data_IF_519708774845
#
_entry.id   IF_519708774845
#
_cell.length_a   1.000
_cell.length_b   1.000
_cell.length_c   1.000
_cell.angle_alpha   90.00
_cell.angle_beta   90.00
_cell.angle_gamma   90.00
#
_symmetry.space_group_name_H-M   'P 1'
#
loop_
_entity.id
_entity.type
_entity.pdbx_description
1 polymer ?
#
# COMPACT_ATOMS: atom_id res chain seq x y z
N UNK A 1 -7.37 18.34 -36.93
CA UNK A 1 -6.56 18.34 -37.15
C UNK A 1 -6.35 18.14 -35.20
N UNK A 2 -6.43 19.33 -34.36
CA UNK A 2 -6.33 19.24 -32.68
C UNK A 2 -7.47 18.25 -32.58
N UNK A 3 -8.06 18.42 -32.43
CA UNK A 3 -9.49 17.13 -31.59
C UNK A 3 -8.73 15.89 -31.89
N UNK A 4 -8.13 15.26 -32.61
CA UNK A 4 -7.56 13.99 -32.64
C UNK A 4 -6.16 13.86 -31.46
N UNK A 5 -5.55 14.77 -31.86
CA UNK A 5 -4.45 14.79 -30.59
C UNK A 5 -4.89 14.57 -29.51
N UNK A 6 -6.06 15.44 -28.94
CA UNK A 6 -6.62 15.66 -27.81
C UNK A 6 -7.20 14.10 -27.51
N UNK A 7 -8.23 13.74 -28.37
CA UNK A 7 -8.12 12.31 -28.02
C UNK A 7 -7.56 11.55 -27.49
N UNK A 8 -6.47 10.98 -28.40
CA UNK A 8 -5.31 10.57 -28.00
C UNK A 8 -4.87 10.61 -26.68
N UNK A 9 -4.60 12.29 -26.19
CA UNK A 9 -3.88 12.33 -25.35
C UNK A 9 -4.98 12.37 -24.01
N UNK A 10 -6.15 12.26 -24.40
CA UNK A 10 -7.17 12.08 -23.08
C UNK A 10 -6.99 10.75 -22.77
N UNK A 11 -7.16 10.41 -24.02
CA UNK A 11 -7.21 8.31 -23.64
C UNK A 11 -5.94 7.89 -22.56
N UNK A 12 -4.93 8.00 -23.34
CA UNK A 12 -3.45 7.48 -23.02
C UNK A 12 -3.09 8.30 -21.50
N UNK A 13 -2.97 9.44 -21.60
CA UNK A 13 -3.03 10.51 -20.35
C UNK A 13 -3.94 10.14 -19.22
N UNK A 14 -5.00 10.35 -19.14
CA UNK A 14 -6.58 10.09 -18.35
C UNK A 14 -6.50 8.56 -17.51
N UNK A 15 -6.70 8.05 -18.73
CA UNK A 15 -7.18 6.67 -18.66
C UNK A 15 -6.27 5.85 -18.31
N UNK A 16 -4.97 5.55 -18.91
CA UNK A 16 -4.10 4.57 -18.71
C UNK A 16 -3.45 4.93 -17.72
N UNK A 17 -2.64 6.29 -17.65
CA UNK A 17 -1.63 6.25 -16.81
C UNK A 17 -2.18 6.31 -15.03
N UNK A 18 -3.20 7.25 -15.24
CA UNK A 18 -4.55 6.89 -13.82
C UNK A 18 -4.10 5.90 -13.11
N UNK A 19 -5.10 4.90 -13.73
CA UNK A 19 -5.57 3.36 -14.03
C UNK A 19 -3.93 2.67 -13.16
N UNK A 20 -2.92 2.79 -13.51
CA UNK A 20 -1.68 2.86 -13.18
C UNK A 20 -1.10 2.82 -12.11
N UNK A 21 -1.32 4.27 -11.88
CA UNK A 21 -0.91 4.89 -10.65
C UNK A 21 -1.68 4.63 -9.40
N UNK A 22 -3.12 4.29 -9.53
CA UNK A 22 -4.28 4.07 -8.71
C UNK A 22 -3.98 2.66 -8.12
N UNK A 23 -3.67 1.55 -9.12
CA UNK A 23 -3.27 0.30 -8.97
C UNK A 23 -1.62 0.26 -8.29
N UNK A 24 -0.90 0.71 -8.66
CA UNK A 24 0.36 1.28 -7.94
C UNK A 24 0.45 1.18 -6.55
N UNK A 25 -0.56 2.49 -5.79
CA UNK A 25 -0.54 3.14 -4.93
C UNK A 25 -1.77 1.93 -3.48
N UNK A 26 -2.63 1.64 -4.59
CA UNK A 26 -3.25 0.27 -3.99
C UNK A 26 -2.70 -0.88 -3.68
N UNK A 27 -0.90 -1.14 -4.62
CA UNK A 27 -0.60 -2.47 -4.14
C UNK A 27 0.04 -1.92 -2.96
N UNK A 28 1.32 -0.86 -3.01
CA UNK A 28 2.23 0.41 -1.95
C UNK A 28 1.36 -0.28 -0.44
N UNK A 29 0.22 0.00 -0.46
CA UNK A 29 -0.39 0.63 0.82
C UNK A 29 -1.09 -1.42 0.68
N UNK A 30 -1.59 -1.79 0.35
CA UNK A 30 -2.14 -3.28 0.63
C UNK A 30 -0.59 -3.99 1.07
N UNK A 31 0.53 -3.75 0.59
CA UNK A 31 2.18 -4.91 0.99
C UNK A 31 3.04 -4.16 1.42
N UNK A 32 3.31 -2.88 0.75
CA UNK A 32 4.58 -2.29 1.32
C UNK A 32 4.05 -1.98 2.86
N UNK A 33 2.89 -0.87 3.33
CA UNK A 33 2.28 -0.29 4.27
C UNK A 33 1.83 -1.35 5.74
N UNK A 34 1.17 -2.34 4.70
CA UNK A 34 0.39 -3.70 5.51
C UNK A 34 -0.74 -3.30 5.42
N UNK A 35 -2.19 -4.29 4.98
CA UNK A 35 -3.00 -4.37 5.67
C UNK A 35 -3.58 -4.26 7.32
N UNK A 36 -2.64 -4.88 7.99
CA UNK A 36 -2.76 -4.70 9.52
C UNK A 36 -2.72 -3.41 9.87
N UNK A 37 -1.56 -2.67 9.46
CA UNK A 37 -1.80 -1.00 9.72
C UNK A 37 -2.54 -0.47 9.51
N UNK A 38 -2.66 -0.44 8.24
CA UNK A 38 -3.77 0.47 7.74
C UNK A 38 -5.16 0.25 8.56
N UNK A 39 -5.61 -0.81 8.76
CA UNK A 39 -6.73 -1.27 9.65
C UNK A 39 -6.45 -0.56 11.25
N UNK A 40 -5.61 -0.80 11.29
CA UNK A 40 -4.93 -0.21 12.92
C UNK A 40 -5.62 1.05 12.96
N UNK A 41 -4.76 2.10 11.66
CA UNK A 41 -5.34 3.18 11.63
C UNK A 41 -6.51 3.88 11.35
N UNK A 42 -7.32 3.21 10.98
CA UNK A 42 -8.53 3.01 10.65
C UNK A 42 -9.63 3.29 11.97
N UNK A 43 -9.12 2.52 12.46
CA UNK A 43 -9.68 1.98 14.03
C UNK A 43 -9.75 3.01 14.75
N UNK A 44 -8.21 3.86 14.89
CA UNK A 44 -7.98 5.14 15.62
C UNK A 44 -8.85 6.07 15.29
N UNK A 45 -8.83 5.85 14.13
CA UNK A 45 -9.55 7.05 13.30
C UNK A 45 -11.34 7.53 13.26
N UNK A 46 -11.68 6.11 13.52
CA UNK A 46 -13.05 5.76 13.52
C UNK A 46 -13.90 5.61 14.79
N UNK A 47 -13.10 4.71 15.77
CA UNK A 47 -13.36 4.28 16.85
C UNK A 47 -14.02 2.76 17.02
N UNK A 48 -13.81 2.17 16.04
CA UNK A 48 -14.76 1.12 16.27
C UNK A 48 -13.60 0.27 15.04
N UNK A 49 -13.33 -1.33 15.22
CA UNK A 49 -13.02 -2.01 14.46
C UNK A 49 -14.03 -2.68 13.14
N UNK A 50 -13.48 -2.12 11.64
CA UNK A 50 -14.61 -2.88 11.10
C UNK A 50 -14.46 -3.73 10.81
N UNK A 51 -15.32 -5.24 9.89
CA UNK A 51 -15.19 -6.45 9.84
C UNK A 51 -13.95 -6.77 9.09
N UNK A 52 -13.62 -8.34 9.44
CA UNK A 52 -12.35 -8.62 8.81
C UNK A 52 -12.65 -8.75 6.94
N UNK A 53 -13.60 -8.69 6.48
CA UNK A 53 -14.54 -9.03 5.61
C UNK A 53 -13.71 -7.63 4.81
N UNK A 54 -13.85 -6.22 5.22
CA UNK A 54 -13.48 -5.23 4.64
C UNK A 54 -11.84 -5.39 4.33
N UNK A 55 -11.19 -5.83 5.31
CA UNK A 55 -9.31 -5.45 5.11
C UNK A 55 -9.21 -7.18 3.57
N UNK A 56 -9.86 -7.99 3.63
CA UNK A 56 -9.55 -8.90 2.30
C UNK A 56 -10.06 -8.70 1.33
N UNK A 57 -11.31 -7.51 1.39
CA UNK A 57 -11.74 -6.60 0.19
C UNK A 57 -10.79 -5.44 0.00
N UNK A 58 -10.14 -4.89 0.45
CA UNK A 58 -9.17 -3.87 0.05
C UNK A 58 -7.74 -4.38 -0.34
N UNK A 59 -7.44 -5.61 0.30
CA UNK A 59 -6.07 -6.49 0.15
C UNK A 59 -6.46 -7.18 -1.23
N UNK A 60 -7.49 -7.58 -1.45
CA UNK A 60 -7.35 -8.30 -2.64
C UNK A 60 -8.64 -7.77 -3.73
N UNK A 61 -9.65 -7.60 -3.18
CA UNK A 61 -10.52 -7.31 -4.31
C UNK A 61 -10.71 -5.87 -4.90
N UNK A 62 -9.98 -5.14 -4.16
CA UNK A 62 -9.68 -3.96 -4.62
C UNK A 62 -8.57 -3.60 -6.03
N UNK A 63 -7.23 -4.57 -5.39
CA UNK A 63 -6.39 -4.53 -6.97
C UNK A 63 -6.71 -5.14 -7.71
N UNK A 64 -7.06 -6.57 -7.38
CA UNK A 64 -7.90 -7.33 -8.40
C UNK A 64 -9.04 -6.68 -9.41
N UNK A 65 -9.76 -5.88 -8.95
CA UNK A 65 -10.75 -5.26 -9.64
C UNK A 65 -10.30 -4.25 -10.92
N UNK A 66 -8.92 -3.56 -10.32
CA UNK A 66 -8.28 -2.49 -10.80
C UNK A 66 -7.46 -3.27 -12.14
N UNK A 67 -6.86 -4.20 -11.57
CA UNK A 67 -6.30 -4.92 -12.83
C UNK A 67 -7.03 -5.46 -13.98
N UNK A 68 -7.97 -5.99 -13.40
CA UNK A 68 -9.35 -6.56 -14.49
C UNK A 68 -9.75 -5.59 -15.40
N UNK A 69 -10.30 -4.71 -14.96
CA UNK A 69 -10.29 -3.07 -15.47
C UNK A 69 -9.63 -2.93 -16.44
N UNK A 70 -8.50 -2.51 -15.91
CA UNK A 70 -7.22 -1.76 -16.83
C UNK A 70 -6.96 -3.13 -18.01
N UNK A 71 -6.81 -4.54 -18.18
CA UNK A 71 -6.21 -5.99 -18.69
C UNK A 71 -7.53 -5.65 -19.65
N UNK A 72 -9.14 -5.10 -19.56
CA UNK A 72 -10.05 -5.56 -20.28
C UNK A 72 -9.91 -4.00 -21.25
N UNK A 73 -9.78 -2.95 -20.59
CA UNK A 73 -9.55 -1.87 -21.71
C UNK A 73 -8.34 -1.90 -22.54
N UNK A 74 -7.02 -3.03 -21.92
CA UNK A 74 -5.63 -3.28 -22.85
C UNK A 74 -6.25 -4.12 -23.81
N UNK A 75 -6.99 -5.01 -23.95
CA UNK A 75 -7.96 -5.74 -24.62
C UNK A 75 -9.05 -4.92 -25.66
N UNK A 76 -9.67 -3.89 -25.62
CA UNK A 76 -10.45 -3.17 -26.39
C UNK A 76 -9.66 -2.32 -26.63
N UNK A 77 -8.43 -2.19 -26.55
CA UNK A 77 -7.69 -1.00 -27.17
C UNK A 77 -6.83 -1.59 -28.41
N UNK A 78 -7.13 -2.75 -28.82
CA UNK A 78 -6.35 -3.10 -30.45
C UNK A 78 -7.07 -3.56 -31.43
N UNK A 79 -7.27 -3.48 -32.47
CA UNK A 79 -6.56 -2.75 -33.20
C UNK A 79 -6.82 -0.92 -32.69
N UNK A 80 -6.23 -0.02 -32.88
CA UNK A 80 -6.65 1.15 -33.30
C UNK A 80 -6.38 2.00 -34.76
N UNK A 81 -7.56 0.91 -35.14
CA UNK A 81 -8.37 1.99 -36.21
C UNK A 81 -9.62 2.59 -35.62
N UNK A 82 -8.99 4.03 -35.51
CA UNK A 82 -10.36 4.87 -35.19
C UNK A 82 -11.11 5.42 -36.74
N UNK A 83 -12.02 4.48 -37.14
CA UNK A 83 -12.11 4.41 -37.98
C UNK A 83 -11.68 4.14 -39.35
N UNK A 84 -11.26 4.96 -40.93
CA UNK A 84 -10.39 4.15 -41.26
C UNK A 84 -8.69 4.68 -41.07
N UNK A 85 -8.89 5.53 -40.03
CA UNK A 85 -7.22 5.56 -39.63
C UNK A 85 -6.71 4.56 -38.80
N UNK A 86 -5.76 4.31 -39.14
CA UNK A 86 -4.59 3.67 -38.44
C UNK A 86 -3.43 4.14 -38.13
N UNK A 87 -3.47 4.02 -36.25
CA UNK A 87 -2.40 5.31 -36.05
C UNK A 87 -1.12 4.18 -35.95
N UNK A 88 -0.09 4.75 -36.09
CA UNK A 88 1.09 4.53 -36.42
C UNK A 88 2.03 3.88 -35.28
N UNK A 89 3.06 2.58 -35.32
CA UNK A 89 3.23 2.52 -34.27
C UNK A 89 4.01 3.06 -32.82
N UNK A 90 4.51 4.20 -33.32
CA UNK A 90 5.10 5.42 -32.75
C UNK A 90 3.93 5.55 -31.69
N UNK A 91 2.92 5.97 -31.46
CA UNK A 91 1.68 6.54 -30.55
C UNK A 91 1.58 5.36 -29.90
N UNK A 92 1.42 4.24 -30.22
CA UNK A 92 1.40 3.22 -29.24
C UNK A 92 3.02 2.74 -28.39
N UNK A 93 4.15 3.29 -28.69
CA UNK A 93 4.86 3.44 -27.67
C UNK A 93 5.17 4.88 -26.78
N UNK A 94 4.56 5.42 -27.62
CA UNK A 94 4.59 6.79 -26.67
C UNK A 94 2.92 6.26 -25.94
N UNK A 95 2.07 5.89 -25.61
CA UNK A 95 1.46 5.13 -24.80
C UNK A 95 2.08 4.76 -23.50
N UNK A 96 2.82 3.80 -24.09
CA UNK A 96 3.29 2.28 -23.00
C UNK A 96 4.26 3.44 -22.47
N UNK A 97 5.42 4.41 -22.69
CA UNK A 97 6.52 5.09 -22.19
C UNK A 97 5.42 6.47 -21.30
N UNK A 98 4.10 6.78 -21.38
CA UNK A 98 3.85 7.02 -20.98
C UNK A 98 3.21 7.04 -19.93
N UNK A 99 2.73 5.13 -19.56
CA UNK A 99 1.94 4.76 -18.43
C UNK A 99 3.52 4.55 -17.57
N UNK A 100 4.15 3.96 -17.95
CA UNK A 100 5.53 3.74 -17.53
C UNK A 100 6.09 4.84 -17.00
N UNK A 101 6.48 6.27 -17.24
CA UNK A 101 6.71 6.93 -17.00
C UNK A 101 5.64 7.94 -15.70
N UNK A 102 4.51 7.54 -15.73
CA UNK A 102 3.98 8.33 -13.98
C UNK A 102 4.34 6.88 -13.17
N UNK A 103 4.47 5.54 -13.35
CA UNK A 103 5.03 4.95 -12.49
C UNK A 103 5.93 5.16 -11.95
N UNK A 104 7.14 5.53 -12.78
CA UNK A 104 8.60 6.35 -12.19
C UNK A 104 9.13 6.97 -11.11
N UNK A 105 7.91 7.83 -10.63
CA UNK A 105 8.30 9.08 -9.66
C UNK A 105 8.15 8.08 -7.83
N UNK A 106 7.14 7.03 -8.11
CA UNK A 106 6.70 6.33 -6.36
C UNK A 106 8.25 5.47 -6.71
N UNK A 107 9.00 4.61 -7.45
CA UNK A 107 10.20 4.03 -7.01
C UNK A 107 11.62 5.10 -7.04
N UNK A 108 11.23 6.33 -7.75
CA UNK A 108 12.05 7.43 -7.78
C UNK A 108 12.49 7.87 -5.77
N UNK A 109 11.00 8.48 -5.55
CA UNK A 109 11.06 8.67 -5.01
C UNK A 109 11.77 7.52 -3.33
N UNK A 110 11.21 6.61 -3.57
CA UNK A 110 11.29 5.17 -2.83
C UNK A 110 12.64 5.23 -2.51
N UNK A 111 13.72 5.21 -3.59
CA UNK A 111 15.27 5.14 -3.64
C UNK A 111 15.95 6.27 -3.13
N UNK A 112 15.28 7.94 -3.25
CA UNK A 112 15.88 8.82 -2.97
C UNK A 112 15.59 9.00 -1.10
N UNK A 113 14.90 8.28 -0.91
CA UNK A 113 14.58 8.28 0.61
C UNK A 113 15.34 7.23 1.04
N UNK A 114 15.76 6.07 0.62
CA UNK A 114 16.49 4.88 0.75
C UNK A 114 17.94 5.46 0.92
N UNK A 115 18.58 6.07 -0.11
CA UNK A 115 19.75 7.00 -0.07
C UNK A 115 20.16 7.89 1.05
N UNK A 116 19.19 8.57 1.43
CA UNK A 116 19.41 9.85 2.05
C UNK A 116 19.64 9.39 3.85
N UNK A 117 19.20 8.44 3.88
CA UNK A 117 19.31 7.77 5.47
C UNK A 117 20.90 6.98 5.56
N UNK A 118 21.23 6.88 6.53
CA UNK A 118 22.51 6.57 6.84
C UNK A 118 22.03 5.00 7.56
N UNK A 119 23.02 3.84 6.97
CA UNK A 119 23.00 2.48 7.83
C UNK A 119 22.97 1.41 6.44
N UNK A 120 22.70 0.07 6.50
CA UNK A 120 22.40 -1.17 5.99
C UNK A 120 21.02 -0.92 5.30
N UNK A 121 21.32 -1.81 3.93
CA UNK A 121 19.77 -1.71 3.21
C UNK A 121 18.33 -2.32 4.13
N UNK A 122 18.97 -3.15 4.52
CA UNK A 122 17.51 -3.89 5.28
C UNK A 122 17.01 -2.77 6.49
N UNK A 123 18.05 -2.54 7.08
CA UNK A 123 17.65 -1.43 8.35
C UNK A 123 17.06 -0.06 8.04
N UNK A 124 17.57 0.29 6.74
CA UNK A 124 17.29 1.68 5.88
C UNK A 124 15.80 1.31 5.49
N UNK A 125 15.58 0.21 4.55
CA UNK A 125 14.01 -0.16 4.87
C UNK A 125 12.79 -0.20 5.70
N UNK A 126 13.28 -0.88 6.62
CA UNK A 126 13.03 -1.11 8.12
C UNK A 126 12.44 0.41 8.49
N UNK A 127 13.80 1.47 8.89
CA UNK A 127 13.45 2.64 9.10
C UNK A 127 12.48 3.19 8.65
N UNK A 128 12.34 3.14 7.02
CA UNK A 128 11.53 4.07 6.18
C UNK A 128 9.98 3.21 6.10
N UNK A 129 9.62 1.99 6.39
CA UNK A 129 8.54 1.62 6.56
C UNK A 129 8.00 1.85 7.87
N UNK A 130 8.77 2.13 8.88
CA UNK A 130 8.66 2.83 10.18
C UNK A 130 7.95 3.71 10.11
N UNK A 131 6.52 4.00 11.14
CA UNK A 131 6.38 5.80 11.19
C UNK A 131 7.08 6.69 11.78
N UNK A 132 7.07 7.66 11.31
CA UNK A 132 7.67 9.40 11.86
C UNK A 132 7.54 9.07 13.47
N UNK A 133 8.71 9.42 14.31
CA UNK A 133 8.02 9.34 15.46
C UNK A 133 7.16 10.66 15.98
N UNK A 134 7.17 11.37 15.51
CA UNK A 134 6.00 12.87 15.43
C UNK A 134 4.60 11.91 15.03
N UNK A 135 4.60 11.39 14.35
CA UNK A 135 2.97 10.42 13.92
C UNK A 135 2.07 9.90 15.22
N UNK A 136 0.81 10.21 15.02
CA UNK A 136 0.00 10.40 16.23
C UNK A 136 -0.96 10.81 15.69
N UNK A 137 -2.69 10.35 16.25
CA UNK A 137 -3.68 11.01 16.29
C UNK A 137 -3.97 13.10 16.84
N UNK A 138 -4.04 13.69 15.73
CA UNK A 138 -4.06 15.35 16.12
C UNK A 138 -4.73 15.57 17.25
N UNK A 139 -5.51 15.35 17.84
CA UNK A 139 -7.00 15.46 19.22
C UNK A 139 -5.98 14.79 20.20
N UNK A 140 -5.48 15.45 21.25
CA UNK A 140 -4.60 15.14 22.15
C UNK A 140 -5.30 13.84 23.29
N UNK A 141 -6.37 13.93 23.25
CA UNK A 141 -7.23 12.93 23.88
C UNK A 141 -7.00 11.22 23.04
N UNK A 142 -7.24 11.43 21.96
CA UNK A 142 -6.79 10.02 21.15
C UNK A 142 -5.30 9.88 21.07
N UNK A 143 -4.80 10.94 21.46
CA UNK A 143 -3.07 10.78 21.45
C UNK A 143 -2.70 10.09 22.66
N UNK A 144 -3.11 10.49 23.84
CA UNK A 144 -2.83 9.69 25.07
C UNK A 144 -3.58 8.45 25.26
N UNK A 145 -4.65 8.14 24.85
CA UNK A 145 -5.17 6.66 24.91
C UNK A 145 -4.23 5.59 23.54
N UNK A 146 -3.54 6.17 22.60
CA UNK A 146 -3.04 5.25 21.93
C UNK A 146 -1.73 5.47 22.53
N UNK A 147 -0.98 6.53 22.93
CA UNK A 147 0.00 6.06 23.99
C UNK A 147 -0.06 5.25 25.13
N UNK A 148 -1.03 5.00 25.80
CA UNK A 148 -1.29 4.30 26.53
C UNK A 148 -1.47 3.24 26.47
N UNK A 149 -2.19 2.45 25.18
CA UNK A 149 -2.59 1.44 24.21
C UNK A 149 -0.93 0.91 24.11
N UNK A 150 -0.08 1.79 23.35
CA UNK A 150 1.33 1.36 22.76
C UNK A 150 2.46 1.32 24.65
N UNK A 151 2.38 1.44 25.66
CA UNK A 151 3.16 1.66 26.47
C UNK A 151 2.20 -0.18 27.58
N UNK A 152 0.94 -0.33 27.66
CA UNK A 152 0.55 -1.68 28.22
C UNK A 152 0.89 -2.58 27.05
N UNK A 153 1.02 -2.51 25.95
CA UNK A 153 1.40 -3.57 25.02
C UNK A 153 2.64 -3.86 24.98
N UNK A 154 3.71 -2.87 25.18
CA UNK A 154 5.18 -2.61 26.03
C UNK A 154 5.30 -4.10 27.13
N UNK A 155 4.47 -3.59 28.26
CA UNK A 155 4.42 -3.87 29.52
C UNK A 155 4.07 -5.13 29.65
N UNK A 156 2.98 -5.87 28.65
CA UNK A 156 2.76 -7.08 28.37
C UNK A 156 3.32 -8.01 28.05
N UNK A 157 4.52 -7.64 26.83
CA UNK A 157 5.55 -7.74 25.88
C UNK A 157 7.05 -8.10 27.03
N UNK A 158 6.99 -7.30 27.56
CA UNK A 158 8.12 -7.49 29.33
C UNK A 158 7.72 -8.71 29.95
N UNK A 159 6.51 -8.53 30.90
CA UNK A 159 6.16 -9.21 31.44
C UNK A 159 6.23 -10.98 30.98
N UNK A 160 5.59 -10.93 29.28
CA UNK A 160 5.74 -12.22 28.79
C UNK A 160 7.23 -12.96 28.11
N UNK A 161 7.92 -11.68 28.14
CA UNK A 161 9.66 -12.58 27.81
C UNK A 161 9.86 -12.49 28.78
N UNK A 162 9.83 -11.77 30.82
CA UNK A 162 10.53 -11.94 31.71
C UNK A 162 9.37 -13.63 32.09
N UNK A 163 8.84 -13.57 31.92
CA UNK A 163 8.32 -15.24 32.58
C UNK A 163 9.18 -15.99 32.18
N UNK A 164 9.92 -17.08 33.09
CA UNK A 164 11.14 -17.41 32.37
C UNK A 164 10.52 -18.59 32.01
N UNK A 165 10.79 -19.37 31.53
CA UNK A 165 10.75 -20.80 30.93
C UNK A 165 10.72 -21.89 31.71
N UNK A 166 10.18 -21.52 33.13
CA UNK A 166 10.06 -22.48 34.37
C UNK A 166 9.39 -22.79 35.21
N UNK A 167 8.07 -22.04 34.46
CA UNK A 167 6.81 -22.42 34.98
C UNK A 167 5.96 -23.64 33.95
N UNK A 168 6.15 -23.83 33.21
CA UNK A 168 5.21 -24.36 31.68
C UNK A 168 5.88 -26.02 32.23
N UNK A 169 7.02 -26.23 32.69
CA UNK A 169 7.19 -27.58 33.28
C UNK A 169 6.82 -27.77 34.78
N UNK A 170 6.40 -27.08 35.29
CA UNK A 170 6.02 -27.50 36.97
C UNK A 170 4.32 -27.26 37.16
N UNK A 171 3.91 -26.67 36.05
CA UNK A 171 2.14 -27.30 35.46
C UNK A 171 1.78 -28.57 34.95
N UNK A 172 2.90 -29.53 34.18
CA UNK A 172 2.79 -30.73 34.26
C UNK A 172 3.15 -31.32 35.10
N UNK A 173 3.86 -31.35 36.18
CA UNK A 173 3.70 -32.32 37.52
C UNK A 173 2.83 -32.26 38.35
N UNK A 174 1.66 -30.84 38.56
CA UNK A 174 0.54 -30.79 39.10
C UNK A 174 -0.70 -31.24 38.72
N UNK A 175 -0.60 -32.04 37.60
CA UNK A 175 -2.04 -32.83 37.19
C UNK A 175 -1.74 -33.94 37.22
N UNK A 176 -1.16 -34.84 37.73
CA UNK A 176 -0.54 -36.47 38.36
C UNK A 176 -1.14 -36.78 39.58
N UNK A 177 -1.25 -36.18 40.88
CA UNK A 177 -1.60 -36.51 41.91
C UNK A 177 -3.34 -36.15 42.11
#
# INVERSE_FOLDING_TARGET
>A
GGIYVLQIMDWYCATFSLMLLSLTECVVIAWIYGADRFYKDIELMIGYQPGVWWKICWKYITPATITFVWLFSVTQLSPVTYGDYEYPDGAIVFGWMLGLASIVPVPVCAIIAILGEKGSFVQRIKKLVHHTDDWGPAVEKHRIRYLQSLQNSQESLDSVVCTPLVDVKNMSASQQL
#
